data_IF_787261135182
#
_entry.id   IF_787261135182
#
_cell.length_a   1.000
_cell.length_b   1.000
_cell.length_c   1.000
_cell.angle_alpha   90.00
_cell.angle_beta   90.00
_cell.angle_gamma   90.00
#
_symmetry.space_group_name_H-M   'P 1'
#
loop_
_entity.id
_entity.type
_entity.pdbx_description
1 polymer ?
#
# COMPACT_ATOMS: atom_id res chain seq x y z
N UNK A 1 -1.08 27.23 16.10
CA UNK A 1 -1.66 25.67 15.09
C UNK A 1 -1.08 26.19 13.98
N UNK A 2 0.16 25.69 12.91
CA UNK A 2 0.35 25.86 11.89
C UNK A 2 -0.58 25.32 10.72
N UNK A 3 -0.42 26.35 9.64
CA UNK A 3 -1.50 26.77 8.89
C UNK A 3 -1.47 25.38 8.09
N UNK A 4 -2.56 24.50 8.10
CA UNK A 4 -1.81 23.17 7.45
C UNK A 4 -2.03 23.22 5.68
N UNK A 5 -2.75 24.10 5.08
CA UNK A 5 -2.39 24.73 3.66
C UNK A 5 -1.36 24.45 3.72
N UNK A 6 -0.23 24.82 4.19
CA UNK A 6 1.20 25.53 4.05
C UNK A 6 2.01 23.89 3.72
N UNK A 7 1.39 22.87 4.80
CA UNK A 7 2.37 21.63 4.39
C UNK A 7 2.80 20.81 3.29
N UNK A 8 3.55 20.32 3.20
CA UNK A 8 3.98 19.41 1.71
C UNK A 8 3.12 18.13 1.98
N UNK A 9 2.84 17.52 0.57
CA UNK A 9 2.00 16.27 0.82
C UNK A 9 3.18 15.24 1.14
N UNK A 10 2.54 14.46 2.11
CA UNK A 10 3.11 12.93 2.44
C UNK A 10 3.38 12.30 1.12
N UNK A 11 5.03 11.81 1.15
CA UNK A 11 5.40 10.80 -0.33
C UNK A 11 4.85 9.61 0.04
N UNK A 12 4.46 9.14 -0.70
CA UNK A 12 3.45 8.22 -1.23
C UNK A 12 3.88 7.29 -2.76
N UNK A 13 4.93 6.62 -2.79
CA UNK A 13 5.43 5.74 -3.75
C UNK A 13 6.10 5.17 -3.02
N UNK A 14 5.67 3.34 -3.40
CA UNK A 14 6.53 2.57 -2.82
C UNK A 14 7.44 2.65 -2.21
N UNK A 15 8.12 2.22 -1.37
CA UNK A 15 9.40 2.15 -1.09
C UNK A 15 9.70 3.83 -0.54
N UNK A 16 8.92 4.91 -1.18
CA UNK A 16 10.00 6.06 -0.26
C UNK A 16 9.86 6.29 1.11
N UNK A 17 10.83 7.01 1.72
CA UNK A 17 11.49 7.23 2.95
C UNK A 17 11.38 8.62 3.24
N UNK A 18 11.49 8.76 4.15
CA UNK A 18 11.53 10.65 4.65
C UNK A 18 11.12 10.35 6.24
N UNK A 19 12.37 11.02 6.64
CA UNK A 19 12.47 11.78 8.16
C UNK A 19 12.05 13.01 8.48
N UNK A 20 11.49 13.35 9.81
CA UNK A 20 10.48 13.73 9.94
C UNK A 20 10.10 14.03 11.57
N UNK A 21 10.23 15.61 12.06
CA UNK A 21 9.85 15.56 13.17
C UNK A 21 8.63 15.89 13.73
N UNK A 22 7.86 14.75 14.29
CA UNK A 22 6.66 14.72 14.45
C UNK A 22 6.10 15.33 15.69
N UNK A 23 4.60 16.01 16.18
CA UNK A 23 4.38 16.51 17.31
C UNK A 23 3.77 15.61 18.10
N UNK A 24 3.59 14.79 19.20
CA UNK A 24 2.60 14.25 19.62
C UNK A 24 1.55 15.14 20.38
N UNK A 25 -0.02 15.03 19.99
CA UNK A 25 -1.03 15.62 20.40
C UNK A 25 -2.50 14.33 20.44
N UNK A 26 -3.27 15.07 21.52
CA UNK A 26 -4.49 14.19 21.49
C UNK A 26 -5.77 14.58 20.24
N UNK A 27 -5.83 13.79 19.79
CA UNK A 27 -7.70 13.62 19.20
C UNK A 27 -7.99 12.58 19.55
N UNK A 28 -9.15 12.89 19.81
CA UNK A 28 -10.53 12.42 20.14
C UNK A 28 -10.44 11.08 21.08
N UNK A 29 -9.72 11.55 22.54
CA UNK A 29 -9.03 11.01 23.96
C UNK A 29 -7.65 9.70 23.34
N UNK A 30 -7.13 9.94 21.79
CA UNK A 30 -5.87 8.97 21.68
C UNK A 30 -4.92 10.19 21.16
N UNK A 31 -4.13 9.59 22.13
CA UNK A 31 -2.45 9.88 21.59
C UNK A 31 -1.93 9.44 19.78
N UNK A 32 -1.59 10.91 19.06
CA UNK A 32 -1.36 10.47 17.85
C UNK A 32 -0.14 11.57 17.61
N UNK A 33 0.74 11.04 16.89
CA UNK A 33 2.18 12.15 15.91
C UNK A 33 1.32 13.36 15.33
N UNK A 34 1.33 14.28 15.06
CA UNK A 34 0.97 15.02 14.18
C UNK A 34 2.35 15.02 13.28
N UNK A 35 2.31 14.92 11.90
CA UNK A 35 2.99 14.83 11.17
C UNK A 35 3.47 16.06 10.76
N UNK A 36 4.53 17.05 9.90
CA UNK A 36 4.29 17.91 9.39
C UNK A 36 3.90 17.71 7.76
N UNK A 37 3.03 17.12 7.33
CA UNK A 37 2.49 16.74 5.99
C UNK A 37 1.43 16.48 5.89
N UNK A 38 0.31 17.23 4.80
CA UNK A 38 -0.65 16.58 4.63
C UNK A 38 -0.94 15.63 4.11
N UNK A 39 -2.16 14.92 4.42
CA UNK A 39 -2.62 13.39 3.56
C UNK A 39 -3.62 14.09 3.09
N UNK A 40 -4.00 14.45 2.21
CA UNK A 40 -5.04 14.93 1.11
C UNK A 40 -5.66 14.21 0.71
N UNK A 41 -6.68 13.86 -0.13
CA UNK A 41 -7.74 13.05 -0.59
C UNK A 41 -6.58 12.66 -2.07
N UNK A 42 -6.56 11.22 -2.25
CA UNK A 42 -5.41 10.84 -3.24
C UNK A 42 -4.27 10.00 -2.68
N UNK A 43 -3.38 9.48 -3.82
CA UNK A 43 -2.79 8.67 -3.78
C UNK A 43 -2.11 7.81 -2.02
N UNK A 44 -2.27 9.00 -1.53
CA UNK A 44 -1.07 8.79 0.25
C UNK A 44 -2.41 8.00 1.42
N UNK A 45 -3.79 7.95 1.12
CA UNK A 45 -4.89 7.96 1.60
C UNK A 45 -4.57 6.40 1.74
N UNK A 46 -4.67 5.40 2.73
CA UNK A 46 -5.28 4.24 3.04
C UNK A 46 -3.74 3.62 2.90
N UNK A 47 -2.37 4.28 3.12
CA UNK A 47 -1.30 3.58 2.69
C UNK A 47 -0.67 3.40 3.78
N UNK A 48 0.02 2.14 4.28
CA UNK A 48 0.49 1.45 5.54
C UNK A 48 1.90 1.56 5.38
N UNK A 49 2.35 2.56 6.60
CA UNK A 49 4.35 3.02 6.53
C UNK A 49 4.84 2.10 7.49
N UNK A 50 5.89 1.92 7.79
CA UNK A 50 6.14 1.26 8.35
C UNK A 50 7.14 3.04 9.41
N UNK A 51 7.42 3.09 10.78
CA UNK A 51 7.43 4.11 11.13
C UNK A 51 8.53 3.49 12.12
N UNK A 52 9.45 4.18 12.51
CA UNK A 52 10.57 4.18 13.07
C UNK A 52 11.34 5.35 14.20
N UNK A 53 11.38 5.45 15.42
CA UNK A 53 11.39 6.17 16.14
C UNK A 53 13.43 6.42 16.33
N UNK A 54 13.27 7.60 16.44
CA UNK A 54 14.87 8.12 16.60
C UNK A 54 15.67 7.29 17.33
N UNK A 55 15.14 6.69 18.65
CA UNK A 55 15.80 5.94 19.32
C UNK A 55 15.73 4.30 18.71
N UNK A 56 15.76 4.35 17.20
CA UNK A 56 15.27 3.26 16.95
C UNK A 56 14.39 1.96 17.49
N UNK A 57 13.53 2.75 17.69
CA UNK A 57 12.49 1.86 18.50
C UNK A 57 11.44 1.61 16.91
N UNK A 58 11.10 0.38 16.62
CA UNK A 58 10.17 -0.08 15.29
C UNK A 58 8.87 0.17 16.24
N UNK A 59 8.31 1.00 15.70
CA UNK A 59 6.59 1.18 15.69
C UNK A 59 5.49 0.19 14.69
N UNK A 60 4.73 -0.52 15.07
CA UNK A 60 4.11 -1.50 14.02
C UNK A 60 3.98 -0.64 12.55
N UNK A 61 3.94 -1.53 11.23
CA UNK A 61 3.47 -0.74 10.53
C UNK A 61 1.72 0.00 10.34
N UNK A 62 1.87 1.00 10.31
CA UNK A 62 0.24 1.37 10.45
C UNK A 62 -0.54 2.41 9.24
N UNK A 63 -1.35 2.79 9.25
CA UNK A 63 -1.77 3.25 7.83
C UNK A 63 -2.28 4.97 8.64
N UNK A 64 -1.56 5.64 8.01
CA UNK A 64 -1.50 6.96 7.85
C UNK A 64 -3.14 7.70 7.60
N UNK A 65 -3.59 8.15 8.95
CA UNK A 65 -4.97 9.25 9.07
C UNK A 65 -5.10 10.49 8.53
N UNK A 66 -5.58 10.87 7.83
CA UNK A 66 -6.05 12.40 7.80
C UNK A 66 -7.12 12.66 8.93
N UNK A 67 -6.69 13.72 9.91
CA UNK A 67 -7.43 14.45 10.57
C UNK A 67 -7.12 16.22 10.18
N UNK A 68 -8.51 16.42 9.96
CA UNK A 68 -8.48 17.94 9.42
C UNK A 68 -7.39 18.25 8.32
N UNK A 69 -7.47 17.38 7.75
CA UNK A 69 -6.10 17.80 5.91
C UNK A 69 -4.65 17.33 6.78
N UNK A 70 -4.42 17.22 8.34
CA UNK A 70 -3.32 16.45 8.32
C UNK A 70 -2.90 14.91 8.84
N UNK A 71 -1.91 14.68 8.38
CA UNK A 71 -1.46 13.39 8.11
C UNK A 71 -0.48 13.17 9.52
N UNK A 72 -1.61 11.87 10.20
CA UNK A 72 -1.88 11.59 11.62
C UNK A 72 -1.53 10.26 11.48
N UNK A 73 -0.67 9.79 12.56
CA UNK A 73 -0.15 8.48 13.22
C UNK A 73 -0.52 7.96 14.62
N UNK A 74 -1.33 6.85 15.13
CA UNK A 74 -1.42 6.37 16.40
C UNK A 74 0.15 6.26 17.17
N UNK A 75 0.21 6.99 18.56
CA UNK A 75 1.36 6.97 19.26
C UNK A 75 1.13 5.97 20.10
N UNK A 76 2.32 4.95 20.64
CA UNK A 76 1.98 3.81 22.05
C UNK A 76 2.80 4.88 22.97
N UNK A 77 4.20 5.82 22.55
CA UNK A 77 4.80 6.34 23.29
C UNK A 77 5.02 6.71 24.51
N UNK A 78 5.83 7.44 25.42
CA UNK A 78 5.36 7.67 26.72
C UNK A 78 5.93 9.26 26.76
N UNK A 79 5.96 9.87 25.43
CA UNK A 79 6.69 11.61 25.45
C UNK A 79 5.10 11.98 26.04
N UNK A 80 5.45 13.41 26.24
CA UNK A 80 3.94 13.86 26.68
C UNK A 80 3.41 14.90 25.69
N UNK A 81 1.99 15.27 25.76
CA UNK A 81 1.32 16.07 24.65
C UNK A 81 2.77 17.43 24.04
N UNK A 82 2.35 17.55 22.68
CA UNK A 82 3.15 18.68 22.52
C UNK A 82 4.73 18.58 22.35
N UNK A 83 4.97 17.88 22.72
CA UNK A 83 6.61 17.18 22.67
C UNK A 83 7.06 16.67 20.64
N UNK A 84 7.97 17.11 20.36
CA UNK A 84 8.13 16.47 18.94
C UNK A 84 9.30 15.56 19.10
N UNK A 85 8.83 14.46 18.61
CA UNK A 85 9.64 12.93 18.27
C UNK A 85 10.06 13.05 16.85
N UNK A 86 11.44 12.79 16.78
CA UNK A 86 11.73 12.21 15.45
C UNK A 86 11.64 11.04 15.33
N UNK A 87 10.43 10.57 13.81
CA UNK A 87 10.13 9.34 12.97
C UNK A 87 10.80 9.62 11.76
N UNK A 88 10.88 8.04 11.17
CA UNK A 88 11.38 7.94 9.99
C UNK A 88 9.90 7.00 9.77
N UNK A 89 9.75 7.53 8.00
CA UNK A 89 8.68 6.95 7.79
C UNK A 89 8.68 6.46 6.36
N UNK A 90 8.39 5.14 6.31
CA UNK A 90 9.03 4.27 5.11
C UNK A 90 7.62 3.86 4.04
N UNK A 91 6.61 4.46 3.28
CA UNK A 91 5.43 3.48 2.40
C UNK A 91 6.20 2.26 2.06
N UNK A 92 5.15 1.48 2.53
CA UNK A 92 4.89 0.11 2.27
C UNK A 92 4.32 -0.05 0.86
N UNK A 93 4.99 -1.10 -0.02
CA UNK A 93 4.37 -1.28 -0.98
C UNK A 93 3.09 -2.38 -0.27
N UNK A 94 1.93 -1.81 -0.58
CA UNK A 94 0.90 -2.77 -0.19
C UNK A 94 0.61 -3.66 -1.47
N UNK A 95 0.31 -4.98 -0.55
CA UNK A 95 0.41 -6.79 -0.98
C UNK A 95 -0.83 -6.50 -1.72
N UNK A 96 -1.20 -7.20 -3.45
CA UNK A 96 -2.50 -6.93 -3.72
C UNK A 96 -3.39 -7.44 -3.19
N UNK A 97 -4.60 -7.13 -2.82
CA UNK A 97 -5.76 -8.05 -1.89
C UNK A 97 -6.04 -9.37 -2.36
N UNK A 98 -5.61 -9.54 -3.28
CA UNK A 98 -5.61 -10.84 -3.91
C UNK A 98 -4.62 -11.65 -3.92
N UNK A 99 -4.57 -12.56 -3.44
CA UNK A 99 -2.88 -13.69 -3.96
C UNK A 99 -3.76 -14.58 -5.33
N UNK A 100 -2.39 -14.31 -5.99
CA UNK A 100 -2.28 -15.41 -7.02
C UNK A 100 -2.54 -16.86 -6.28
N UNK A 101 -3.34 -17.74 -6.92
CA UNK A 101 -3.68 -18.80 -6.36
C UNK A 101 -2.44 -19.53 -6.96
N UNK A 102 -2.48 -21.06 -6.30
CA UNK A 102 -1.15 -22.04 -6.42
C UNK A 102 -1.37 -22.47 -7.62
N UNK A 103 -2.41 -23.13 -7.88
CA UNK A 103 -2.92 -23.64 -9.60
C UNK A 103 -2.17 -22.84 -10.28
N UNK A 104 -3.05 -21.64 -10.71
CA UNK A 104 -2.80 -20.50 -11.24
C UNK A 104 -1.32 -20.22 -11.46
N UNK A 105 0.02 -20.21 -10.34
CA UNK A 105 0.94 -20.06 -10.14
C UNK A 105 2.28 -20.70 -11.02
N UNK A 106 1.73 -21.83 -10.38
CA UNK A 106 2.52 -23.07 -11.37
C UNK A 106 1.97 -23.35 -12.87
N UNK A 107 1.16 -22.98 -13.16
CA UNK A 107 0.80 -22.51 -14.92
C UNK A 107 1.44 -20.96 -15.10
N UNK A 108 1.53 -20.34 -14.82
CA UNK A 108 2.38 -19.27 -14.80
C UNK A 108 3.94 -19.34 -14.99
N UNK A 109 4.48 -20.11 -13.97
CA UNK A 109 5.97 -20.28 -14.15
C UNK A 109 6.04 -21.40 -15.38
N UNK A 110 5.16 -22.46 -15.64
CA UNK A 110 5.26 -23.28 -16.84
C UNK A 110 5.77 -22.63 -17.95
N UNK A 111 4.59 -21.46 -17.91
CA UNK A 111 4.47 -21.02 -19.35
C UNK A 111 5.50 -20.07 -19.10
N UNK A 112 6.08 -19.96 -18.22
CA UNK A 112 7.30 -18.32 -18.31
C UNK A 112 6.54 -17.15 -18.57
N UNK A 113 5.40 -17.00 -17.81
CA UNK A 113 4.41 -15.70 -17.90
C UNK A 113 4.31 -14.99 -16.83
N UNK A 114 4.03 -13.67 -16.54
CA UNK A 114 4.19 -13.02 -15.02
C UNK A 114 2.64 -11.92 -15.12
N UNK A 115 2.05 -12.05 -14.31
CA UNK A 115 0.73 -11.58 -14.24
C UNK A 115 1.08 -9.61 -13.99
N UNK A 116 2.20 -9.31 -14.32
CA UNK A 116 2.24 -7.89 -13.54
C UNK A 116 2.44 -7.60 -15.04
N UNK A 117 2.52 -7.85 -16.66
CA UNK A 117 1.76 -6.96 -17.69
C UNK A 117 0.10 -7.27 -17.37
N UNK A 118 -0.47 -7.65 -16.36
CA UNK A 118 -1.70 -6.90 -16.53
C UNK A 118 -1.82 -5.57 -16.10
N UNK A 119 -2.94 -4.81 -16.41
CA UNK A 119 -3.30 -3.98 -15.05
C UNK A 119 -3.74 -4.32 -13.53
N UNK A 120 -3.28 -3.60 -13.06
CA UNK A 120 -3.82 -4.20 -11.20
C UNK A 120 -5.25 -4.47 -11.23
N UNK A 121 -6.54 -3.72 -12.02
CA UNK A 121 -7.59 -3.97 -12.04
C UNK A 121 -7.95 -5.26 -12.64
N UNK A 122 -7.96 -5.52 -13.65
CA UNK A 122 -7.58 -6.61 -14.82
C UNK A 122 -7.06 -7.71 -13.44
N UNK A 123 -5.59 -7.85 -13.47
CA UNK A 123 -5.59 -8.73 -12.65
C UNK A 123 -6.32 -9.10 -11.45
N UNK A 124 -6.74 -8.23 -10.81
CA UNK A 124 -7.45 -8.29 -9.67
C UNK A 124 -9.08 -9.14 -10.01
N UNK A 125 -9.59 -8.51 -11.51
CA UNK A 125 -11.00 -9.15 -11.74
C UNK A 125 -10.47 -10.58 -12.48
N UNK A 126 -9.65 -11.34 -12.75
CA UNK A 126 -9.35 -12.56 -12.97
C UNK A 126 -8.91 -13.29 -11.58
N UNK A 127 -8.18 -12.81 -10.88
CA UNK A 127 -8.21 -13.51 -9.59
C UNK A 127 -9.18 -13.76 -8.76
N UNK A 128 -9.92 -12.93 -8.67
CA UNK A 128 -11.20 -13.10 -8.14
C UNK A 128 -12.33 -13.81 -8.84
N UNK A 129 -12.50 -13.88 -10.12
CA UNK A 129 -13.00 -15.08 -10.90
C UNK A 129 -12.47 -16.20 -10.18
N UNK A 130 -11.22 -16.76 -10.20
CA UNK A 130 -10.70 -18.15 -10.01
C UNK A 130 -11.16 -18.24 -8.63
N UNK A 131 -10.97 -17.38 -7.82
CA UNK A 131 -11.17 -17.53 -6.13
C UNK A 131 -12.57 -17.86 -6.02
N UNK A 132 -13.31 -17.31 -6.98
CA UNK A 132 -15.01 -17.97 -6.35
C UNK A 132 -15.20 -18.69 -7.50
N UNK A 133 -14.46 -19.70 -7.92
CA UNK A 133 -15.21 -20.90 -8.62
C UNK A 133 -14.50 -22.07 -7.92
N UNK A 134 -15.36 -22.44 -7.14
CA UNK A 134 -15.66 -24.13 -6.81
C UNK A 134 -15.92 -25.45 -7.37
N UNK A 135 -16.32 -24.91 -8.51
CA UNK A 135 -16.52 -26.09 -9.42
C UNK A 135 -14.92 -26.25 -10.19
N UNK A 136 -14.36 -27.53 -10.21
CA UNK A 136 -13.16 -27.39 -10.53
C UNK A 136 -13.21 -27.37 -12.16
N UNK A 137 -13.94 -27.53 -12.92
CA UNK A 137 -13.68 -27.37 -14.18
C UNK A 137 -13.64 -25.80 -14.76
N UNK A 138 -14.97 -25.31 -14.15
CA UNK A 138 -15.01 -23.76 -13.75
C UNK A 138 -13.64 -23.30 -13.67
N UNK A 139 -13.18 -23.82 -12.81
CA UNK A 139 -11.59 -23.26 -12.26
C UNK A 139 -10.67 -23.48 -13.48
N UNK A 140 -10.89 -24.45 -14.11
CA UNK A 140 -9.83 -24.86 -14.59
C UNK A 140 -10.14 -23.96 -15.84
N UNK A 141 -11.28 -23.87 -16.65
CA UNK A 141 -11.26 -22.88 -17.79
C UNK A 141 -11.10 -21.15 -17.19
N UNK A 142 -11.19 -21.05 -15.93
CA UNK A 142 -10.40 -19.49 -15.60
C UNK A 142 -9.31 -19.26 -15.92
N UNK A 143 -8.91 -20.44 -15.14
CA UNK A 143 -7.24 -19.95 -15.30
C UNK A 143 -6.79 -20.27 -16.66
N UNK A 144 -7.20 -21.13 -17.83
CA UNK A 144 -6.48 -21.16 -19.28
C UNK A 144 -6.92 -19.95 -19.70
N UNK A 145 -7.98 -19.05 -19.41
CA UNK A 145 -8.56 -18.03 -19.95
C UNK A 145 -7.35 -16.97 -19.60
N UNK A 146 -7.41 -16.68 -18.42
CA UNK A 146 -6.19 -15.75 -17.76
C UNK A 146 -4.87 -15.89 -18.16
N UNK A 147 -4.35 -17.26 -18.47
CA UNK A 147 -2.76 -17.61 -19.08
C UNK A 147 -3.08 -16.92 -20.78
N UNK A 148 -4.25 -17.30 -21.17
CA UNK A 148 -4.47 -16.87 -22.87
C UNK A 148 -4.41 -15.42 -22.97
N UNK A 149 -5.07 -14.57 -22.34
CA UNK A 149 -5.16 -13.26 -21.78
C UNK A 149 -3.09 -12.64 -21.12
N UNK A 150 -2.88 -13.67 -20.45
CA UNK A 150 -1.79 -12.70 -20.48
C UNK A 150 -0.28 -12.67 -21.49
N UNK A 151 -1.00 -14.42 -22.06
CA UNK A 151 -0.05 -14.26 -23.47
C UNK A 151 0.00 -13.82 -24.47
N UNK A 152 -1.15 -13.05 -24.50
CA UNK A 152 -1.79 -12.20 -25.56
C UNK A 152 -1.15 -10.41 -25.06
N UNK A 153 -0.93 -10.08 -24.06
CA UNK A 153 -0.71 -8.57 -23.54
C UNK A 153 0.92 -8.79 -23.21
N UNK A 154 1.53 -10.34 -23.13
CA UNK A 154 3.22 -10.23 -23.34
C UNK A 154 3.84 -9.77 -25.04
N UNK A 155 2.75 -10.36 -25.75
CA UNK A 155 3.15 -10.00 -26.99
C UNK A 155 2.89 -8.94 -27.90
N UNK A 156 1.91 -8.00 -27.44
CA UNK A 156 1.38 -6.31 -27.80
C UNK A 156 2.64 -6.15 -26.86
N UNK A 157 3.15 -6.27 -25.59
CA UNK A 157 3.91 -5.23 -25.23
C UNK A 157 5.26 -5.60 -25.68
N UNK A 158 6.01 -6.84 -26.26
CA UNK A 158 7.16 -6.95 -26.99
C UNK A 158 7.07 -6.65 -28.20
N UNK A 159 6.18 -6.41 -29.08
CA UNK A 159 6.18 -5.44 -30.43
C UNK A 159 5.96 -4.29 -30.39
N UNK A 160 6.56 -3.61 -29.23
CA UNK A 160 6.28 -2.13 -29.13
C UNK A 160 7.47 -1.57 -29.06
N UNK A 161 8.87 -2.10 -29.16
CA UNK A 161 9.85 -1.80 -29.00
C UNK A 161 10.80 -2.05 -30.45
#
# INVERSE_FOLDING_TARGET
MSDVSQLPELPSTPGSQVDCEATVVEVDGRRMLALPYRAGFGRSRGRKFRITGSEGSRLPSQVVMVVRDQAMVPFPGSAGLGDTVCVRLRCLRQRPRISVPADLATELEAARLSVDVMSAPEAAQFLTMIHEAKDPEIRSQRIDTTIAAIRQRTLETGRSE
#
